data_IF_097964921113
#
_entry.id   IF_097964921113
#
_cell.length_a   1.000
_cell.length_b   1.000
_cell.length_c   1.000
_cell.angle_alpha   90.00
_cell.angle_beta   90.00
_cell.angle_gamma   90.00
#
_symmetry.space_group_name_H-M   'P 1'
#
loop_
_entity.id
_entity.type
_entity.pdbx_description
1 polymer ?
#
# COMPACT_ATOMS: atom_id res chain seq x y z
N UNK A 1 15.51 -3.37 9.10
CA UNK A 1 15.23 -2.44 10.01
C UNK A 1 14.15 -3.07 11.04
N UNK A 2 13.92 -2.95 12.24
CA UNK A 2 13.02 -4.18 12.79
C UNK A 2 11.89 -3.25 13.27
N UNK A 3 10.79 -3.83 13.62
CA UNK A 3 9.41 -3.84 13.77
C UNK A 3 9.23 -4.01 14.99
N UNK A 4 9.16 -3.82 16.16
CA UNK A 4 9.71 -4.46 17.35
C UNK A 4 10.00 -5.79 17.10
N UNK A 5 9.66 -7.58 17.33
CA UNK A 5 9.89 -8.41 17.05
C UNK A 5 10.08 -8.74 15.85
N UNK A 6 9.96 -7.72 14.83
CA UNK A 6 9.64 -8.50 13.10
C UNK A 6 11.08 -7.94 12.73
N UNK A 7 11.77 -8.51 11.49
CA UNK A 7 13.11 -8.28 10.98
C UNK A 7 12.43 -8.05 9.49
N UNK A 8 12.76 -7.03 8.89
CA UNK A 8 12.16 -6.33 7.84
C UNK A 8 13.95 -6.33 6.88
N UNK A 9 13.60 -7.53 6.02
CA UNK A 9 15.16 -7.54 5.13
C UNK A 9 15.14 -6.45 3.72
N UNK A 10 15.18 -5.14 3.82
CA UNK A 10 14.71 -4.17 2.86
C UNK A 10 14.31 -3.02 3.54
N UNK A 11 14.15 -2.22 2.64
CA UNK A 11 13.56 -0.48 3.02
C UNK A 11 12.64 -0.14 2.15
N UNK A 12 11.71 -0.77 0.89
CA UNK A 12 10.74 -1.06 0.45
C UNK A 12 9.80 -1.55 0.47
N UNK A 13 8.31 -0.61 1.30
CA UNK A 13 6.97 -1.64 1.31
C UNK A 13 6.16 -0.75 0.34
N UNK A 14 4.97 -1.86 0.17
CA UNK A 14 3.85 -2.20 -0.65
C UNK A 14 2.86 -0.82 0.48
N UNK A 15 2.42 0.23 -0.04
CA UNK A 15 1.31 0.56 0.85
C UNK A 15 -0.09 0.11 0.68
N UNK A 16 -1.09 0.00 1.77
CA UNK A 16 -2.08 -0.46 1.73
C UNK A 16 -2.92 0.55 0.56
N UNK A 17 -3.96 0.22 -0.65
CA UNK A 17 -4.48 0.73 -1.28
C UNK A 17 -5.90 0.03 -1.61
N UNK A 18 -7.07 0.48 -0.66
CA UNK A 18 -8.63 -0.21 -1.28
C UNK A 18 -9.00 -0.24 -2.91
N UNK A 19 -9.07 -1.16 -3.00
CA UNK A 19 -9.27 -1.91 -4.33
C UNK A 19 -8.03 -2.03 -5.25
N UNK A 20 -7.02 -2.40 -4.88
CA UNK A 20 -6.03 -2.14 -5.89
C UNK A 20 -4.92 -3.39 -4.86
N UNK A 21 -4.12 -3.24 -3.56
CA UNK A 21 -3.55 -4.20 -3.17
C UNK A 21 -3.97 -5.81 -2.61
N UNK A 22 -5.10 -6.42 -3.51
CA UNK A 22 -5.20 -7.42 -3.11
C UNK A 22 -3.94 -8.30 -3.45
N UNK A 23 -4.51 -10.02 -2.61
CA UNK A 23 -3.34 -10.76 -2.74
C UNK A 23 -2.57 -10.78 -4.01
N UNK A 24 -3.20 -11.08 -5.10
CA UNK A 24 -2.39 -10.99 -6.37
C UNK A 24 -1.54 -9.94 -6.55
N UNK A 25 -1.86 -8.36 -6.44
CA UNK A 25 -1.30 -7.62 -6.52
C UNK A 25 0.48 -7.98 -5.45
N UNK A 26 -0.27 -8.02 -4.39
CA UNK A 26 0.61 -8.04 -3.10
C UNK A 26 1.94 -9.04 -3.78
N UNK A 27 1.62 -10.19 -4.11
CA UNK A 27 2.14 -11.66 -4.47
C UNK A 27 3.14 -10.86 -5.39
N UNK A 28 2.75 -10.05 -6.70
CA UNK A 28 3.30 -9.59 -8.20
C UNK A 28 4.60 -8.99 -7.38
N UNK A 29 3.79 -7.41 -6.56
CA UNK A 29 4.97 -6.46 -5.68
C UNK A 29 6.02 -7.45 -4.95
N UNK A 30 5.62 -8.41 -3.95
CA UNK A 30 7.03 -9.34 -3.27
C UNK A 30 7.73 -9.98 -4.22
N UNK A 31 7.62 -10.48 -5.01
CA UNK A 31 8.68 -11.56 -5.84
C UNK A 31 8.90 -10.76 -6.67
N UNK A 32 8.66 -9.07 -7.17
CA UNK A 32 9.98 -8.23 -7.00
C UNK A 32 10.36 -7.09 -6.06
N UNK A 33 10.44 -7.77 -4.94
CA UNK A 33 11.19 -7.05 -4.26
C UNK A 33 10.35 -6.20 -2.84
N UNK A 34 9.37 -6.28 -2.83
CA UNK A 34 8.81 -5.46 -1.91
C UNK A 34 9.21 -6.26 -0.74
N UNK A 35 10.30 -5.44 0.67
CA UNK A 35 10.20 -6.14 1.53
C UNK A 35 9.44 -6.12 2.66
N UNK A 36 7.94 -5.63 2.81
CA UNK A 36 6.85 -5.57 3.84
C UNK A 36 5.83 -5.19 3.07
N UNK A 37 4.85 -5.89 2.89
CA UNK A 37 3.54 -5.97 2.15
C UNK A 37 2.33 -5.38 3.38
N UNK A 38 1.44 -4.62 3.10
CA UNK A 38 0.09 -4.50 3.94
C UNK A 38 -1.35 -4.74 2.78
N UNK A 39 -2.12 -5.26 3.70
CA UNK A 39 -3.06 -5.84 3.27
C UNK A 39 -4.24 -4.36 2.53
N UNK A 40 -5.22 -4.53 2.08
CA UNK A 40 -6.44 -3.85 1.99
C UNK A 40 -6.78 -3.46 3.49
N UNK A 41 -7.33 -2.06 4.04
CA UNK A 41 -8.14 -1.43 5.13
C UNK A 41 -8.91 -2.21 5.49
N UNK A 42 -9.34 -3.13 6.32
CA UNK A 42 -10.71 -3.41 6.49
C UNK A 42 -11.19 -3.03 8.08
N UNK A 43 -12.45 -2.87 8.37
CA UNK A 43 -13.59 -2.54 9.29
C UNK A 43 -13.39 -3.26 10.72
N UNK A 44 -12.81 -2.46 11.78
CA UNK A 44 -12.72 -3.58 13.10
C UNK A 44 -14.21 -4.08 13.48
N UNK A 45 -15.15 -2.88 12.96
CA UNK A 45 -16.54 -3.19 13.51
C UNK A 45 -17.17 -3.94 12.71
N UNK A 46 -16.89 -4.43 11.35
CA UNK A 46 -16.91 -5.26 10.20
C UNK A 46 -16.62 -7.09 10.56
N UNK A 47 -15.48 -6.87 10.84
CA UNK A 47 -14.91 -8.05 11.84
C UNK A 47 -15.76 -8.37 12.87
N UNK A 48 -15.88 -7.77 14.07
CA UNK A 48 -16.65 -8.39 14.87
C UNK A 48 -18.17 -8.50 14.89
N UNK A 49 -19.00 -8.00 13.73
CA UNK A 49 -20.23 -8.26 13.23
C UNK A 49 -20.28 -9.13 12.02
N UNK A 50 -18.96 -10.28 11.93
CA UNK A 50 -18.82 -11.38 11.50
C UNK A 50 -19.34 -11.29 9.38
N UNK A 51 -18.86 -10.66 9.26
CA UNK A 51 -19.40 -9.85 8.04
C UNK A 51 -18.48 -11.01 6.94
N UNK A 52 -19.12 -11.55 5.74
CA UNK A 52 -18.57 -12.41 5.04
C UNK A 52 -17.42 -12.56 4.14
N UNK A 53 -17.90 -10.96 3.60
CA UNK A 53 -16.75 -10.42 2.51
C UNK A 53 -15.26 -9.48 3.03
N UNK A 54 -15.09 -9.11 4.51
CA UNK A 54 -14.11 -8.57 4.56
C UNK A 54 -13.00 -9.53 5.41
N UNK A 55 -13.03 -11.22 5.66
CA UNK A 55 -11.82 -11.67 5.77
C UNK A 55 -11.22 -12.00 4.81
N UNK A 56 -11.85 -12.11 3.28
CA UNK A 56 -11.30 -12.13 1.95
C UNK A 56 -9.94 -11.01 1.67
N UNK A 57 -10.16 -9.99 2.58
CA UNK A 57 -9.40 -8.69 1.92
C UNK A 57 -8.16 -9.38 3.21
N UNK A 58 -8.08 -10.10 4.03
CA UNK A 58 -7.18 -10.46 5.38
C UNK A 58 -6.35 -11.45 4.44
N UNK A 59 -6.56 -12.11 3.65
CA UNK A 59 -5.92 -13.45 3.37
C UNK A 59 -4.56 -12.83 2.36
N UNK A 60 -3.55 -13.75 3.32
CA UNK A 60 -1.95 -13.71 2.90
C UNK A 60 -2.04 -14.92 1.78
N UNK A 61 -0.78 -14.65 0.86
CA UNK A 61 0.02 -15.73 0.64
C UNK A 61 0.97 -16.55 1.03
N UNK A 62 1.30 -17.82 0.79
CA UNK A 62 2.00 -18.28 1.79
C UNK A 62 3.37 -18.02 2.15
N UNK A 63 3.70 -17.30 1.04
CA UNK A 63 5.34 -16.65 1.30
C UNK A 63 5.03 -15.37 1.46
N UNK A 64 3.93 -14.44 1.91
CA UNK A 64 4.10 -13.00 1.88
C UNK A 64 3.79 -12.60 3.54
N UNK A 65 5.26 -13.32 4.37
CA UNK A 65 5.80 -12.88 5.21
C UNK A 65 7.23 -12.07 5.27
N UNK A 66 7.65 -10.85 5.98
CA UNK A 66 6.44 -10.11 6.77
C UNK A 66 5.04 -9.12 6.12
N UNK A 67 4.14 -9.45 6.57
CA UNK A 67 3.09 -9.16 5.98
C UNK A 67 1.93 -8.29 7.30
N UNK A 68 1.83 -7.19 7.00
CA UNK A 68 1.04 -6.59 8.02
C UNK A 68 -0.71 -6.91 7.38
N UNK A 69 -2.14 -6.43 8.35
CA UNK A 69 -3.15 -6.46 8.15
C UNK A 69 -3.21 -5.13 8.53
N UNK A 70 -3.99 -4.59 7.56
CA UNK A 70 -4.91 -3.06 8.22
C UNK A 70 -5.82 -3.20 8.64
N UNK A 71 -5.94 -2.14 9.77
CA UNK A 71 -7.91 -2.31 10.14
C UNK A 71 -8.04 -1.29 10.10
N UNK A 72 -8.98 -0.22 10.31
CA UNK A 72 -9.54 0.95 10.94
C UNK A 72 -11.17 0.58 11.32
N UNK A 73 -11.06 1.85 12.49
CA UNK A 73 -12.31 2.49 13.40
C UNK A 73 -11.38 3.09 13.84
N UNK A 74 -12.32 4.05 15.11
CA UNK A 74 -11.87 5.28 15.67
C UNK A 74 -12.89 4.34 17.38
N UNK A 75 -13.39 3.24 18.03
CA UNK A 75 -13.93 2.50 18.97
C UNK A 75 -12.89 1.81 19.64
N UNK A 76 -12.54 2.29 20.40
CA UNK A 76 -10.87 1.80 20.92
C UNK A 76 -11.29 0.24 21.27
N UNK A 77 -12.31 -0.07 22.44
CA UNK A 77 -12.73 -1.96 22.54
C UNK A 77 -12.90 -2.92 21.00
N UNK A 78 -13.67 -2.04 19.77
CA UNK A 78 -13.89 -2.62 19.04
C UNK A 78 -12.86 -2.61 18.10
N UNK A 79 -11.46 -1.88 18.17
CA UNK A 79 -10.34 -2.00 17.36
C UNK A 79 -9.74 -2.54 17.86
N UNK A 80 -9.26 -3.07 19.42
CA UNK A 80 -8.98 -3.88 19.95
C UNK A 80 -9.28 -5.36 19.59
N UNK A 81 -10.53 -5.60 19.70
CA UNK A 81 -11.57 -6.79 19.34
C UNK A 81 -11.03 -7.28 17.62
N UNK A 82 -11.25 -6.44 16.77
CA UNK A 82 -11.13 -6.53 15.48
C UNK A 82 -9.49 -6.76 15.18
N UNK A 83 -8.51 -6.14 15.92
CA UNK A 83 -7.23 -6.76 15.93
C UNK A 83 -6.98 -8.18 15.76
N UNK A 84 -7.81 -8.83 17.39
CA UNK A 84 -7.49 -10.22 17.70
C UNK A 84 -8.16 -10.88 16.50
N UNK A 85 -9.53 -10.63 16.15
CA UNK A 85 -9.91 -11.26 14.88
C UNK A 85 -9.37 -10.58 13.67
N UNK A 86 -8.68 -9.86 13.25
CA UNK A 86 -7.79 -10.01 11.62
C UNK A 86 -6.19 -10.66 12.01
N UNK A 87 -5.96 -10.98 13.50
CA UNK A 87 -4.62 -11.61 13.59
C UNK A 87 -5.05 -13.25 13.26
N UNK A 88 -5.84 -13.97 13.82
CA UNK A 88 -6.59 -14.98 13.81
C UNK A 88 -6.74 -15.42 11.84
N UNK A 89 -7.45 -14.36 11.78
CA UNK A 89 -7.65 -14.83 10.28
C UNK A 89 -6.81 -14.85 8.94
N UNK A 90 -5.42 -13.44 9.42
CA UNK A 90 -4.75 -13.47 8.45
C UNK A 90 -3.53 -14.51 8.55
N UNK A 91 -3.29 -14.89 10.07
CA UNK A 91 -1.86 -15.26 10.38
C UNK A 91 -1.07 -13.84 10.35
N UNK A 92 -1.13 -12.72 10.04
CA UNK A 92 0.33 -11.55 9.67
C UNK A 92 1.41 -11.22 10.64
N UNK A 93 2.11 -11.05 10.67
CA UNK A 93 3.12 -10.50 11.26
C UNK A 93 3.16 -9.15 12.15
N UNK A 94 2.17 -8.11 11.87
CA UNK A 94 2.16 -6.89 11.81
C UNK A 94 0.83 -6.73 11.87
N UNK A 95 0.15 -5.90 13.24
CA UNK A 95 -1.01 -5.21 13.12
C UNK A 95 -0.64 -3.52 12.54
N UNK A 96 -1.31 -3.56 11.31
CA UNK A 96 -1.68 -1.85 10.96
C UNK A 96 -2.27 -1.00 10.84
N UNK A 97 -2.44 -0.06 11.94
CA UNK A 97 -3.72 0.88 12.41
C UNK A 97 -3.72 2.16 10.67
N UNK A 98 -4.93 2.21 10.32
CA UNK A 98 -5.39 3.21 9.36
C UNK A 98 -5.36 4.90 10.34
N UNK A 99 -4.87 5.57 10.05
CA UNK A 99 -5.15 6.81 11.00
C UNK A 99 -4.96 8.10 9.57
N UNK A 100 -5.04 7.63 8.14
CA UNK A 100 -4.76 8.43 7.30
C UNK A 100 -5.57 8.40 6.33
N UNK A 101 -6.81 7.25 5.87
CA UNK A 101 -7.50 7.48 4.85
C UNK A 101 -8.41 8.43 4.73
N UNK A 102 -8.50 9.26 3.86
CA UNK A 102 -9.08 10.69 3.26
C UNK A 102 -10.69 10.55 2.72
N UNK A 103 -11.06 9.15 2.80
CA UNK A 103 -12.37 9.46 1.69
C UNK A 103 -13.18 9.13 2.72
N UNK A 104 -14.57 10.20 1.88
CA UNK A 104 -15.51 10.88 3.05
C UNK A 104 -16.06 9.76 3.98
N UNK A 105 -16.56 8.66 3.06
CA UNK A 105 -17.33 7.44 3.49
C UNK A 105 -16.97 6.71 5.14
N UNK A 106 -15.39 6.88 5.92
CA UNK A 106 -14.79 6.59 6.40
C UNK A 106 -14.64 7.72 7.52
N UNK A 107 -14.00 9.17 6.66
CA UNK A 107 -14.04 9.93 7.82
C UNK A 107 -15.15 10.77 8.33
N UNK A 108 -16.53 10.36 7.59
CA UNK A 108 -17.96 11.24 8.37
C UNK A 108 -18.28 10.42 9.54
N UNK A 109 -17.72 9.17 9.60
CA UNK A 109 -17.86 8.23 10.99
C UNK A 109 -16.76 8.20 11.85
N UNK A 110 -16.07 9.31 11.94
CA UNK A 110 -14.96 9.66 12.87
C UNK A 110 -14.10 8.23 12.68
N UNK A 111 -13.47 7.90 11.35
CA UNK A 111 -12.65 6.49 11.57
C UNK A 111 -11.40 7.75 10.62
N UNK A 112 -10.46 6.88 10.50
CA UNK A 112 -9.04 6.94 9.30
C UNK A 112 -9.04 8.16 9.93
N UNK A 113 -8.20 9.38 9.14
CA UNK A 113 -7.48 10.66 8.86
C UNK A 113 -8.65 11.33 10.06
N UNK A 114 -9.93 11.31 10.03
CA UNK A 114 -10.56 12.03 11.29
C UNK A 114 -9.80 12.05 12.89
N UNK A 115 -9.21 10.94 13.08
CA UNK A 115 -8.51 10.77 13.87
C UNK A 115 -7.33 11.54 13.94
N UNK A 116 -7.36 12.76 13.38
CA UNK A 116 -5.87 13.62 12.89
C UNK A 116 -6.69 14.80 13.84
N UNK A 117 -7.98 14.97 14.22
CA UNK A 117 -8.27 15.87 15.14
C UNK A 117 -8.90 15.66 16.46
N UNK A 118 -8.38 13.96 16.63
CA UNK A 118 -8.54 13.56 17.81
C UNK A 118 -7.88 12.86 18.58
N UNK A 119 -6.62 13.45 18.85
CA UNK A 119 -5.35 12.79 19.45
C UNK A 119 -5.35 11.84 20.18
N UNK A 120 -6.21 12.34 21.34
CA UNK A 120 -6.51 11.73 22.71
C UNK A 120 -7.35 10.49 22.44
N UNK A 121 -8.18 10.20 21.18
CA UNK A 121 -8.65 9.00 21.07
C UNK A 121 -7.78 8.40 20.27
N UNK A 122 -7.36 8.90 19.66
CA UNK A 122 -6.22 8.36 18.84
C UNK A 122 -5.25 7.38 19.55
N UNK A 123 -4.97 7.95 20.76
CA UNK A 123 -3.64 7.60 21.83
C UNK A 123 -4.77 6.49 21.92
N UNK A 124 -6.18 6.77 22.25
CA UNK A 124 -6.75 5.20 23.22
C UNK A 124 -6.57 4.13 22.10
N UNK A 125 -7.34 4.12 21.29
CA UNK A 125 -7.30 3.21 19.90
C UNK A 125 -5.97 2.51 20.14
N UNK A 126 -4.57 3.72 19.88
CA UNK A 126 -3.42 2.61 19.66
C UNK A 126 -3.41 1.96 20.91
N UNK A 127 -3.38 2.44 21.92
CA UNK A 127 -2.59 1.63 22.98
C UNK A 127 -3.90 0.33 23.73
N UNK A 128 -5.58 0.56 22.89
CA UNK A 128 -5.79 -0.35 23.43
C UNK A 128 -5.80 -2.25 21.75
N UNK A 129 -5.40 -1.25 21.05
CA UNK A 129 -4.79 -2.36 20.05
C UNK A 129 -3.72 -2.98 20.46
N UNK A 130 -2.59 -2.17 21.00
CA UNK A 130 -1.25 -2.80 21.21
C UNK A 130 -1.37 -3.79 22.39
N UNK A 131 -2.31 -3.25 23.60
CA UNK A 131 -2.28 -4.38 24.51
C UNK A 131 -3.15 -5.96 24.64
N UNK A 132 -3.90 -5.91 22.70
CA UNK A 132 -4.73 -6.87 22.11
C UNK A 132 -3.99 -7.68 21.94
N UNK A 133 -3.14 -7.42 21.21
CA UNK A 133 -2.25 -8.54 20.25
C UNK A 133 -0.73 -8.79 20.67
N UNK A 134 -0.09 -10.07 20.18
CA UNK A 134 1.32 -9.83 20.91
C UNK A 134 2.33 -9.94 19.57
N UNK A 135 1.50 -9.00 18.33
CA UNK A 135 2.11 -8.93 16.96
C UNK A 135 2.68 -7.20 17.24
N UNK A 136 3.36 -6.92 16.84
CA UNK A 136 4.32 -5.62 16.67
C UNK A 136 2.61 -4.55 16.14
N UNK A 137 2.49 -3.79 16.65
CA UNK A 137 1.12 -2.75 15.69
C UNK A 137 1.85 -1.61 15.21
N UNK A 138 1.58 -0.85 14.06
CA UNK A 138 2.18 -0.10 13.72
C UNK A 138 1.06 0.97 13.09
N UNK A 139 1.10 2.38 12.72
CA UNK A 139 0.00 3.16 12.23
C UNK A 139 0.47 3.65 11.14
N UNK A 140 -0.53 4.01 10.38
CA UNK A 140 0.07 4.53 8.91
C UNK A 140 -1.07 5.87 9.16
N UNK A 141 -0.32 7.59 8.95
CA UNK A 141 -1.12 8.45 8.76
C UNK A 141 -1.06 9.66 7.60
N UNK A 142 -1.43 10.67 7.80
CA UNK A 142 -1.20 12.12 7.14
C UNK A 142 -0.11 13.07 7.70
N UNK A 143 0.12 14.15 7.41
CA UNK A 143 0.89 15.29 7.98
C UNK A 143 -0.33 16.11 8.92
N UNK A 144 -1.30 16.25 8.38
CA UNK A 144 -2.74 16.63 9.34
C UNK A 144 -3.90 17.17 8.23
N UNK A 145 -5.02 17.25 9.14
CA UNK A 145 -6.29 17.30 8.03
C UNK A 145 -6.08 18.22 7.46
N UNK A 146 -5.57 19.34 7.37
CA UNK A 146 -5.65 20.62 6.35
C UNK A 146 -4.79 21.14 6.49
N UNK A 147 -4.29 22.12 5.87
CA UNK A 147 -3.01 23.01 5.77
C UNK A 147 -2.43 23.92 7.26
N UNK A 148 -4.01 24.07 8.00
CA UNK A 148 -4.04 25.07 9.09
C UNK A 148 -3.71 24.36 10.47
N UNK A 149 -3.96 22.76 9.91
CA UNK A 149 -4.25 21.76 10.98
C UNK A 149 -3.00 21.00 11.06
N UNK A 150 -1.62 21.17 10.59
CA UNK A 150 -0.75 20.53 10.65
C UNK A 150 -0.07 19.93 12.01
N UNK A 151 -0.42 18.78 12.23
CA UNK A 151 0.17 18.19 13.88
C UNK A 151 0.78 16.76 13.76
N UNK A 152 1.50 16.53 12.50
CA UNK A 152 2.37 15.09 12.63
C UNK A 152 3.22 14.52 13.15
N UNK A 153 4.26 15.79 13.92
CA UNK A 153 5.23 15.59 15.09
C UNK A 153 4.65 14.95 16.15
N UNK A 154 3.79 16.05 16.86
CA UNK A 154 2.68 15.59 17.90
C UNK A 154 2.15 14.13 18.02
N UNK A 155 1.65 13.81 17.01
CA UNK A 155 1.13 12.52 16.44
C UNK A 155 1.78 11.23 16.30
N UNK A 156 2.47 11.64 15.62
CA UNK A 156 4.01 10.61 15.53
C UNK A 156 4.45 10.33 16.95
N UNK A 157 4.70 11.44 17.98
CA UNK A 157 5.35 11.25 19.77
C UNK A 157 4.02 10.71 20.17
N UNK A 158 2.62 11.03 19.86
CA UNK A 158 1.70 10.30 20.66
C UNK A 158 1.76 8.84 20.65
N UNK A 159 2.11 8.62 19.10
CA UNK A 159 1.84 7.40 18.63
C UNK A 159 2.76 6.25 19.41
N UNK A 160 4.02 6.75 19.33
CA UNK A 160 5.00 6.19 20.07
C UNK A 160 5.03 5.79 21.55
N UNK A 161 4.23 7.37 22.03
CA UNK A 161 4.27 6.81 23.40
C UNK A 161 2.74 6.19 23.78
N UNK A 162 2.19 5.89 22.79
CA UNK A 162 1.30 4.92 23.06
C UNK A 162 1.06 3.52 22.50
N UNK A 163 2.58 3.09 22.09
CA UNK A 163 3.17 1.69 22.19
C UNK A 163 3.26 1.10 20.18
N UNK A 164 3.64 2.12 19.59
CA UNK A 164 3.51 1.69 18.66
C UNK A 164 5.14 1.63 18.05
N UNK A 165 4.98 0.08 16.97
CA UNK A 165 6.24 -0.15 16.57
C UNK A 165 7.01 0.90 15.88
N UNK A 166 6.00 0.83 15.09
CA UNK A 166 6.48 2.08 13.90
C UNK A 166 5.58 3.04 13.45
N UNK A 167 5.91 3.67 12.14
CA UNK A 167 4.67 4.83 11.51
C UNK A 167 5.26 4.69 10.57
N UNK A 168 3.72 5.42 9.39
CA UNK A 168 3.96 5.51 8.44
C UNK A 168 3.88 6.69 7.96
N UNK A 169 4.29 7.67 7.33
CA UNK A 169 3.54 9.09 7.14
C UNK A 169 3.46 9.60 5.62
N UNK A 170 2.07 9.71 5.28
CA UNK A 170 2.43 10.39 4.20
C UNK A 170 2.42 12.02 4.29
N UNK A 171 3.31 12.27 3.41
CA UNK A 171 3.73 13.86 3.64
C UNK A 171 2.47 15.02 3.17
N UNK A 172 1.01 14.29 2.71
CA UNK A 172 0.08 14.97 2.31
C UNK A 172 -0.89 15.36 3.78
N UNK A 173 -2.12 16.23 3.63
CA UNK A 173 -2.72 16.63 4.69
C UNK A 173 -4.04 15.78 3.84
N UNK A 174 -5.15 15.46 4.34
CA UNK A 174 -6.56 14.79 4.45
C UNK A 174 -6.82 15.50 3.16
N UNK A 175 -6.99 16.87 3.41
CA UNK A 175 -7.77 17.84 2.09
C UNK A 175 -6.61 17.87 0.87
N UNK A 176 -5.69 17.63 1.03
CA UNK A 176 -4.86 17.50 -0.22
C UNK A 176 -5.08 15.94 -1.09
N UNK A 177 -5.93 15.23 -0.11
CA UNK A 177 -5.89 14.26 -0.74
C UNK A 177 -4.69 13.25 -2.10
N UNK A 178 -4.50 13.53 -2.85
CA UNK A 178 -3.26 13.72 -4.00
C UNK A 178 -3.20 14.47 -4.59
N UNK A 179 -3.41 16.04 -4.43
CA UNK A 179 -3.23 16.70 -4.94
C UNK A 179 -1.99 17.65 -4.77
N UNK A 180 -0.93 18.63 -5.45
CA UNK A 180 0.36 19.34 -5.00
C UNK A 180 0.99 17.85 -4.93
N UNK A 181 2.46 18.37 -3.84
CA UNK A 181 3.45 17.78 -3.70
C UNK A 181 3.64 17.25 -2.23
N UNK A 182 4.24 15.54 -2.19
CA UNK A 182 4.07 15.69 -0.24
C UNK A 182 5.10 16.64 -0.02
N UNK A 183 5.12 16.81 1.16
CA UNK A 183 5.83 17.35 2.13
C UNK A 183 6.92 16.30 2.75
N UNK A 184 8.19 16.35 2.16
CA UNK A 184 8.91 15.38 2.50
C UNK A 184 9.85 16.36 3.60
N UNK A 185 9.49 17.36 3.89
CA UNK A 185 10.31 18.27 4.97
C UNK A 185 9.40 17.72 6.56
N UNK A 186 8.04 17.55 6.61
CA UNK A 186 7.43 17.09 7.47
C UNK A 186 7.73 15.48 7.75
N UNK A 187 7.79 14.62 6.93
CA UNK A 187 8.32 13.30 6.95
C UNK A 187 9.84 13.35 8.13
N UNK A 188 10.48 14.42 7.38
CA UNK A 188 11.81 14.34 7.71
C UNK A 188 11.64 14.91 9.84
N UNK A 189 10.82 16.04 10.17
CA UNK A 189 10.83 16.19 11.14
C UNK A 189 10.40 15.27 12.06
N UNK A 190 9.03 14.38 12.12
CA UNK A 190 8.77 13.23 12.31
C UNK A 190 9.90 12.01 12.50
N UNK A 191 10.40 12.18 11.84
CA UNK A 191 11.88 10.84 11.95
C UNK A 191 12.90 11.37 13.29
N UNK A 192 13.19 12.85 12.73
CA UNK A 192 13.81 13.32 14.14
C UNK A 192 13.05 13.47 14.93
N UNK A 193 11.91 13.24 15.52
CA UNK A 193 11.45 13.60 16.63
C UNK A 193 10.86 12.09 17.45
N UNK A 194 11.03 10.96 16.79
CA UNK A 194 10.63 9.37 17.74
C UNK A 194 11.75 8.70 17.20
N UNK A 195 11.88 7.75 18.22
CA UNK A 195 12.95 6.63 18.00
C UNK A 195 12.37 5.16 17.10
N UNK A 196 11.33 5.43 17.09
CA UNK A 196 10.28 4.21 16.46
C UNK A 196 11.05 4.62 14.78
N UNK A 197 10.92 3.33 14.02
CA UNK A 197 11.13 3.31 12.50
C UNK A 197 10.05 4.16 12.05
N UNK A 198 10.30 4.71 10.71
CA UNK A 198 9.63 5.81 9.72
C UNK A 198 9.32 5.44 8.53
N UNK A 199 8.81 5.23 8.14
CA UNK A 199 8.32 4.82 6.88
C UNK A 199 7.76 6.36 5.77
N UNK A 200 8.87 6.83 5.03
CA UNK A 200 8.24 7.56 3.59
C UNK A 200 7.34 7.37 3.03
N UNK A 201 6.13 7.91 3.18
CA UNK A 201 5.30 7.80 1.92
C UNK A 201 4.57 9.03 0.78
N UNK A 202 4.79 9.26 0.06
CA UNK A 202 4.05 10.38 -1.09
C UNK A 202 5.12 10.30 -2.12
N UNK A 203 4.87 10.36 -3.45
CA UNK A 203 5.47 11.09 -4.92
C UNK A 203 6.59 9.84 -5.36
N UNK A 204 6.60 9.08 -5.07
CA UNK A 204 7.59 8.14 -5.12
C UNK A 204 7.07 7.39 -6.45
N UNK A 205 7.35 6.85 -7.68
CA UNK A 205 6.90 6.72 -8.83
C UNK A 205 8.22 6.14 -9.88
N UNK A 206 9.39 6.91 -9.59
CA UNK A 206 10.72 6.18 -10.19
C UNK A 206 11.37 5.88 -9.35
N UNK A 207 12.09 4.81 -9.67
CA UNK A 207 13.64 4.39 -8.22
C UNK A 207 14.42 5.32 -7.67
N UNK A 208 14.60 6.42 -8.60
CA UNK A 208 15.31 7.58 -8.03
C UNK A 208 14.75 8.68 -7.07
N UNK A 209 13.38 8.36 -7.01
CA UNK A 209 12.32 8.78 -6.30
C UNK A 209 12.62 8.29 -4.27
N UNK A 210 12.92 6.79 -4.89
CA UNK A 210 13.45 6.35 -3.54
C UNK A 210 14.30 6.54 -3.20
N UNK A 211 15.33 6.56 -3.60
CA UNK A 211 17.05 7.19 -3.24
C UNK A 211 16.35 8.84 -2.53
N UNK A 212 16.40 9.65 -3.07
CA UNK A 212 15.61 10.95 -3.21
C UNK A 212 14.77 11.20 -1.80
N UNK A 213 13.70 10.35 -1.56
CA UNK A 213 12.97 10.43 -0.30
C UNK A 213 13.84 10.04 1.21
N UNK A 214 14.50 8.61 0.81
CA UNK A 214 15.41 8.56 2.00
C UNK A 214 16.62 9.48 2.45
N UNK A 215 17.39 9.87 1.30
CA UNK A 215 18.49 10.68 1.51
C UNK A 215 17.90 12.24 2.30
N UNK A 216 16.70 12.51 1.47
CA UNK A 216 16.06 13.72 2.23
C UNK A 216 15.65 13.77 3.83
N UNK A 217 14.58 12.62 4.12
CA UNK A 217 14.07 12.50 5.30
C UNK A 217 14.66 11.82 6.49
N UNK A 218 15.76 10.94 5.69
CA UNK A 218 16.42 10.17 6.80
C UNK A 218 15.48 8.84 7.65
N UNK A 219 14.49 9.00 7.11
CA UNK A 219 13.30 7.37 7.31
C UNK A 219 13.97 6.04 6.65
N UNK A 220 13.63 5.43 7.68
CA UNK A 220 14.44 4.23 8.11
C UNK A 220 13.30 3.30 6.34
N UNK A 221 12.86 3.67 6.43
CA UNK A 221 12.00 2.94 4.98
C UNK A 221 10.87 3.82 3.96
N UNK A 222 10.86 3.05 2.81
CA UNK A 222 9.96 4.04 1.74
C UNK A 222 8.43 2.99 2.25
N UNK A 223 7.34 3.50 1.61
CA UNK A 223 6.09 3.02 1.58
C UNK A 223 5.77 3.29 0.15
N UNK A 224 5.89 2.61 -1.21
CA UNK A 224 5.61 2.93 -1.94
C UNK A 224 3.67 2.63 -2.49
N UNK A 225 3.13 3.54 -3.07
CA UNK A 225 1.46 3.35 -3.40
C UNK A 225 2.00 3.49 -5.04
N UNK A 226 0.73 4.34 -5.19
CA UNK A 226 0.66 4.66 -6.77
C UNK A 226 1.22 4.26 -7.88
N UNK A 227 2.79 4.57 -7.21
CA UNK A 227 4.33 4.18 -8.25
C UNK A 227 4.09 3.08 -8.77
N UNK A 228 3.78 1.96 -7.74
CA UNK A 228 4.13 0.74 -7.85
C UNK A 228 2.48 0.01 -9.25
N UNK A 229 1.62 0.90 -9.33
CA UNK A 229 0.62 0.46 -10.49
C UNK A 229 1.25 0.07 -11.66
N UNK A 230 0.95 -1.31 -12.29
CA UNK A 230 1.28 -1.38 -13.05
C UNK A 230 2.96 -1.29 -13.38
N UNK A 231 3.75 -0.90 -12.47
CA UNK A 231 5.27 -0.88 -12.17
C UNK A 231 5.75 -1.39 -10.98
N UNK A 232 5.25 -2.63 -11.10
CA UNK A 232 5.75 -3.79 -9.87
C UNK A 232 7.46 -3.70 -9.81
N UNK A 233 8.15 -3.64 -11.02
CA UNK A 233 9.87 -3.42 -11.11
C UNK A 233 10.08 -2.20 -10.37
N UNK A 234 9.86 -1.18 -9.92
CA UNK A 234 9.63 -0.13 -9.41
C UNK A 234 10.52 -0.70 -7.89
N UNK A 235 10.08 -1.80 -7.22
CA UNK A 235 10.69 -2.28 -6.05
C UNK A 235 11.69 -2.77 -6.25
N UNK A 236 12.34 -3.71 -7.39
CA UNK A 236 13.80 -4.57 -7.55
C UNK A 236 14.33 -3.45 -8.27
N UNK A 237 14.48 -2.46 -9.22
CA UNK A 237 15.03 -1.33 -9.81
C UNK A 237 15.14 -0.48 -8.33
N UNK A 238 14.32 -0.16 -7.32
CA UNK A 238 14.68 0.99 -6.32
C UNK A 238 15.81 -0.15 -5.45
N UNK A 239 15.52 -1.10 -5.15
CA UNK A 239 16.35 -1.90 -4.20
C UNK A 239 18.30 -2.20 -5.00
N UNK A 240 18.07 -2.37 -6.01
CA UNK A 240 19.25 -2.67 -7.25
C UNK A 240 20.23 -1.01 -6.46
N UNK A 241 19.55 -0.10 -7.37
CA UNK A 241 20.02 1.50 -7.37
C UNK A 241 19.83 1.89 -5.66
N UNK A 242 19.36 1.30 -4.41
CA UNK A 242 20.11 1.72 -3.27
C UNK A 242 20.84 0.89 -2.90
N UNK A 243 21.37 -0.29 -3.02
CA UNK A 243 22.01 -1.36 -3.01
C UNK A 243 23.37 -1.07 -3.73
N UNK A 244 23.54 -0.55 -5.30
CA UNK A 244 24.56 -0.75 -6.31
C UNK A 244 25.17 0.49 -6.31
N UNK A 245 23.75 1.12 -6.44
CA UNK A 245 24.61 2.50 -7.51
C UNK A 245 23.11 2.71 -8.92
N UNK A 246 23.56 1.59 -9.21
CA UNK A 246 22.83 1.02 -10.59
C UNK A 246 21.56 0.45 -10.65
N UNK A 247 20.54 1.25 -11.82
CA UNK A 247 19.50 1.48 -11.86
C UNK A 247 19.18 0.26 -12.84
N UNK A 248 18.22 -0.84 -12.67
CA UNK A 248 18.05 -1.88 -13.76
C UNK A 248 17.42 -0.85 -14.82
N UNK A 249 17.17 -1.43 -16.22
CA UNK A 249 16.69 -0.84 -17.27
C UNK A 249 14.97 -1.84 -16.96
N UNK A 250 14.52 -0.88 -17.42
CA UNK A 250 12.41 -1.69 -17.38
C UNK A 250 12.53 -3.22 -17.97
N UNK A 251 12.06 -3.84 -17.53
CA UNK A 251 11.66 -5.11 -18.62
C UNK A 251 11.17 -4.86 -20.25
N UNK A 252 11.77 -6.12 -21.22
CA UNK A 252 10.73 -5.43 -21.84
C UNK A 252 9.54 -5.44 -22.09
N UNK A 253 8.40 -4.39 -23.13
CA UNK A 253 6.81 -4.55 -23.40
C UNK A 253 6.16 -5.75 -22.95
N UNK A 254 6.40 -6.88 -23.34
CA UNK A 254 6.41 -8.18 -23.95
C UNK A 254 5.98 -8.67 -22.53
N UNK A 255 7.21 -9.00 -21.46
CA UNK A 255 7.27 -9.29 -20.38
C UNK A 255 6.40 -8.66 -19.35
N UNK A 256 6.13 -7.11 -19.55
CA UNK A 256 5.49 -6.42 -18.70
C UNK A 256 4.08 -6.67 -18.89
N UNK A 257 3.31 -7.34 -19.95
CA UNK A 257 1.97 -7.91 -20.58
C UNK A 257 1.64 -8.66 -19.83
N UNK A 258 3.06 -9.99 -19.57
CA UNK A 258 2.84 -11.55 -19.38
C UNK A 258 2.79 -11.44 -17.76
N UNK A 259 3.20 -10.38 -17.19
CA UNK A 259 3.07 -9.96 -16.04
C UNK A 259 1.88 -9.41 -15.41
N UNK A 260 1.51 -8.72 -16.31
CA UNK A 260 -0.12 -8.44 -16.50
C UNK A 260 -1.25 -9.21 -16.44
N UNK A 261 -0.95 -10.30 -17.40
CA UNK A 261 -2.04 -11.05 -17.15
C UNK A 261 -2.11 -12.32 -16.43
N UNK A 262 -0.46 -12.63 -15.57
CA UNK A 262 -0.05 -13.81 -14.80
C UNK A 262 -1.11 -12.39 -13.54
N UNK A 263 -0.94 -11.85 -13.03
CA UNK A 263 -1.55 -10.86 -12.10
C UNK A 263 -3.11 -11.01 -12.03
N UNK A 264 -3.75 -10.86 -13.40
CA UNK A 264 -4.82 -11.19 -13.50
C UNK A 264 -5.43 -12.43 -13.46
N UNK A 265 -4.31 -13.39 -13.79
CA UNK A 265 -4.99 -15.03 -13.64
C UNK A 265 -5.02 -15.47 -11.89
N UNK A 266 -4.48 -14.59 -11.35
CA UNK A 266 -4.19 -14.73 -9.99
C UNK A 266 -5.06 -14.73 -9.05
N UNK A 267 -5.28 -13.31 -9.66
CA UNK A 267 -6.31 -12.95 -8.84
C UNK A 267 -8.11 -13.48 -9.46
N UNK A 268 -8.20 -13.83 -10.54
CA UNK A 268 -9.68 -14.97 -11.01
C UNK A 268 -9.53 -16.22 -10.36
N UNK A 269 -8.28 -16.34 -10.12
CA UNK A 269 -8.23 -17.88 -9.40
C UNK A 269 -8.67 -17.63 -7.69
N UNK A 270 -8.23 -16.71 -6.67
CA UNK A 270 -8.69 -15.87 -5.83
C UNK A 270 -10.08 -15.64 -5.75
N UNK A 271 -10.55 -14.74 -6.42
CA UNK A 271 -12.03 -14.42 -6.48
C UNK A 271 -13.18 -14.33 -7.40
N UNK A 272 -12.62 -15.03 -8.31
CA UNK A 272 -13.43 -15.49 -9.46
C UNK A 272 -13.48 -14.78 -10.75
N UNK A 273 -13.36 -15.19 -11.67
CA UNK A 273 -13.49 -14.29 -13.49
C UNK A 273 -13.84 -13.16 -13.16
N UNK A 274 -15.14 -12.99 -13.07
CA UNK A 274 -15.87 -12.19 -12.75
C UNK A 274 -15.61 -11.06 -12.26
N UNK A 275 -14.78 -10.82 -10.89
CA UNK A 275 -14.59 -9.50 -10.09
C UNK A 275 -13.12 -9.17 -10.66
N UNK A 276 -12.26 -10.79 -10.91
CA UNK A 276 -10.96 -10.23 -11.78
C UNK A 276 -10.91 -9.72 -13.07
N UNK A 277 -12.10 -9.36 -13.63
CA UNK A 277 -12.04 -8.89 -15.05
C UNK A 277 -12.31 -7.85 -14.57
N UNK A 278 -13.50 -6.95 -13.66
CA UNK A 278 -13.67 -5.44 -13.13
C UNK A 278 -12.60 -4.85 -12.91
N UNK A 279 -11.79 -5.05 -12.12
CA UNK A 279 -10.68 -4.75 -11.30
C UNK A 279 -9.72 -5.02 -12.39
N UNK A 280 -9.18 -6.18 -13.29
CA UNK A 280 -8.19 -5.91 -14.46
C UNK A 280 -8.33 -4.59 -15.28
N UNK A 281 -9.65 -4.02 -15.91
CA UNK A 281 -9.92 -2.67 -16.34
C UNK A 281 -9.07 -1.75 -16.00
N UNK A 282 -8.29 -1.67 -14.38
CA UNK A 282 -7.83 -0.56 -13.98
C UNK A 282 -6.04 -1.23 -13.94
N UNK A 283 -6.18 -2.61 -13.31
CA UNK A 283 -5.24 -2.83 -13.61
C UNK A 283 -3.57 -2.68 -14.79
N UNK A 284 -4.78 -4.12 -15.77
CA UNK A 284 -3.94 -3.89 -17.03
C UNK A 284 -3.79 -2.32 -17.70
N UNK A 285 -4.88 -1.64 -17.81
CA UNK A 285 -4.22 -0.19 -18.27
C UNK A 285 -3.04 0.66 -17.31
N UNK A 286 -2.61 0.28 -16.30
CA UNK A 286 -1.49 0.86 -15.57
C UNK A 286 0.07 0.57 -15.91
N UNK A 287 -0.38 -1.00 -16.69
CA UNK A 287 0.93 -1.45 -17.30
C UNK A 287 1.15 -0.60 -18.63
N UNK A 288 0.18 0.30 -18.99
CA UNK A 288 0.38 0.64 -20.28
C UNK A 288 0.55 1.93 -20.15
N UNK A 289 1.17 2.56 -19.01
CA UNK A 289 1.29 4.18 -19.08
C UNK A 289 2.08 4.56 -19.42
N UNK A 290 3.22 4.00 -19.83
CA UNK A 290 4.84 4.71 -21.18
C UNK A 290 4.53 4.12 -22.87
N UNK A 291 3.37 3.69 -22.47
CA UNK A 291 3.32 3.73 -24.14
C UNK A 291 2.31 3.88 -24.98
N UNK A 292 2.89 4.58 -26.36
CA UNK A 292 2.59 5.29 -27.14
C UNK A 292 1.28 4.35 -28.49
N UNK A 293 0.17 5.24 -28.50
CA UNK A 293 -0.30 4.68 -29.55
C UNK A 293 -1.24 3.59 -28.92
N UNK A 294 -1.18 3.13 -28.05
CA UNK A 294 -2.45 1.79 -27.31
C UNK A 294 -3.62 2.63 -26.98
N UNK A 295 -4.22 3.59 -27.60
CA UNK A 295 -5.17 4.31 -27.22
C UNK A 295 -6.32 3.22 -27.17
N UNK A 296 -6.81 2.64 -28.41
CA UNK A 296 -7.45 1.61 -28.83
C UNK A 296 -7.69 0.54 -27.99
N UNK A 297 -6.66 -0.21 -27.52
CA UNK A 297 -6.24 -1.55 -26.76
C UNK A 297 -6.82 -1.08 -25.01
N UNK A 298 -6.30 0.09 -24.60
CA UNK A 298 -7.57 0.65 -23.31
C UNK A 298 -8.64 0.86 -23.35
N UNK A 299 -9.19 1.04 -24.50
CA UNK A 299 -11.03 1.04 -24.79
C UNK A 299 -10.88 -0.21 -24.57
N UNK A 300 -10.60 -1.36 -25.13
CA UNK A 300 -11.29 -2.33 -25.19
C UNK A 300 -10.80 -3.17 -23.68
N UNK A 301 -9.67 -2.89 -23.15
CA UNK A 301 -9.26 -3.79 -21.71
C UNK A 301 -10.14 -2.75 -20.78
N UNK A 302 -10.98 -1.58 -21.07
CA UNK A 302 -12.15 -1.06 -20.05
C UNK A 302 -13.37 -1.94 -20.54
N UNK A 303 -13.26 -2.61 -21.62
CA UNK A 303 -14.49 -3.60 -21.75
C UNK A 303 -14.60 -5.07 -21.49
N UNK A 304 -12.99 -5.36 -20.95
CA UNK A 304 -13.19 -6.66 -19.97
C UNK A 304 -14.62 -7.31 -19.52
N UNK A 305 -14.51 -8.82 -20.07
CA UNK A 305 -15.06 -9.31 -19.45
C UNK A 305 -14.97 -10.50 -19.20
N UNK A 306 -13.80 -11.12 -19.97
CA UNK A 306 -13.50 -12.60 -19.45
C UNK A 306 -11.81 -12.79 -19.91
N UNK A 307 -10.97 -13.73 -19.13
CA UNK A 307 -9.66 -14.29 -19.24
C UNK A 307 -9.50 -13.99 -20.98
N UNK A 308 -9.92 -14.79 -21.85
CA UNK A 308 -9.79 -15.00 -23.03
C UNK A 308 -9.97 -13.78 -23.85
N UNK A 309 -10.55 -12.77 -23.33
CA UNK A 309 -10.86 -11.21 -24.09
C UNK A 309 -9.62 -10.95 -23.99
N UNK A 310 -9.03 -11.20 -22.37
CA UNK A 310 -7.52 -11.08 -22.13
C UNK A 310 -6.65 -11.25 -22.63
N UNK A 311 -6.09 -12.25 -22.98
CA UNK A 311 -5.30 -12.88 -24.08
C UNK A 311 -5.09 -12.36 -24.77
N UNK A 312 -6.57 -12.51 -25.98
CA UNK A 312 -6.36 -12.06 -27.67
C UNK A 312 -5.88 -10.42 -27.21
N UNK A 313 -6.25 -9.30 -26.12
CA UNK A 313 -5.80 -7.92 -26.19
C UNK A 313 -4.04 -8.37 -26.50
N UNK A 314 -3.59 -8.92 -25.11
CA UNK A 314 -2.00 -9.22 -24.47
C UNK A 314 -1.31 -9.46 -25.88
N UNK A 315 -1.94 -10.40 -27.08
CA UNK A 315 -0.87 -10.92 -27.80
C UNK A 315 -1.14 -9.98 -29.13
N UNK A 316 -2.08 -9.40 -29.52
CA UNK A 316 -2.32 -8.36 -29.97
C UNK A 316 -1.76 -6.72 -29.66
N UNK A 317 -1.32 -6.91 -28.18
CA UNK A 317 -0.67 -5.47 -28.43
C UNK A 317 0.91 -5.61 -28.09
N UNK A 318 1.57 -6.62 -27.21
CA UNK A 318 2.70 -7.58 -27.87
C UNK A 318 3.16 -7.96 -29.25
N UNK A 319 2.54 -7.76 -29.94
CA UNK A 319 2.74 -7.92 -31.66
C UNK A 319 2.73 -6.66 -32.05
N UNK A 320 1.67 -5.74 -31.94
CA UNK A 320 1.99 -4.29 -32.01
C UNK A 320 2.88 -3.59 -31.73
N UNK A 321 3.34 -3.42 -30.23
CA UNK A 321 4.30 -3.00 -29.96
C UNK A 321 5.87 -3.35 -31.17
N UNK A 322 5.80 -4.56 -30.76
CA UNK A 322 7.04 -5.27 -31.38
C UNK A 322 7.52 -4.66 -33.00
N UNK A 323 5.99 -4.50 -33.64
CA UNK A 323 5.95 -3.98 -35.11
C UNK A 323 6.40 -2.80 -35.23
N UNK A 324 6.67 -1.82 -33.77
CA UNK A 324 7.13 -0.67 -33.68
C UNK A 324 8.10 -0.38 -33.48
N UNK A 325 8.47 -1.20 -32.89
CA UNK A 325 10.60 -1.14 -32.77
C UNK A 325 10.95 -1.95 -33.50
N UNK A 326 10.92 -2.26 -34.67
CA UNK A 326 11.11 -2.55 -35.83
C UNK A 326 11.22 -1.49 -37.09
N UNK A 327 11.13 -0.25 -36.89
CA UNK A 327 10.89 0.75 -37.68
C UNK A 327 11.38 2.05 -37.16
#
# INVERSE_FOLDING_TARGET
MQIGNITINGKLALAPMAGVTDLAFRHICREHGAALTVTEMVSAKALCYKDKKTPRLLELGADEHPAAAQIFGHEPDTMAEGAKLALEKSGCDIIDINMGCPAPKIVNNGDGSALMKEPELASKVIAAVVNAVDVPVTVKFRKGWDEKNVNCVEFAKMAEQSGAAAITLHGRTRSQQYSGTADWDAIREVKQAVSIPVFANGDVAEPEDAVRILAHTGADGVMIGRGSLGDPWLFERANALLETGICPALPPFAERIDTAVRQIELAAEQKGEHIAMLEARRHVNCYLKRESGVKTFKNRICALTRLSDLYEIADELKAFVSAKENI
#
